data_IF_331757086491
#
_entry.id   IF_331757086491
#
_cell.length_a   1.000
_cell.length_b   1.000
_cell.length_c   1.000
_cell.angle_alpha   90.00
_cell.angle_beta   90.00
_cell.angle_gamma   90.00
#
_symmetry.space_group_name_H-M   'P 1'
#
loop_
_entity.id
_entity.type
_entity.pdbx_description
1 polymer ?
#
# COMPACT_ATOMS: atom_id res chain seq x y z
N UNK A 1 10.52 13.25 24.01
CA UNK A 1 10.55 14.18 22.66
C UNK A 1 9.28 14.71 22.98
N UNK A 2 9.21 16.49 22.43
CA UNK A 2 8.09 16.68 22.13
C UNK A 2 7.69 16.63 20.32
N UNK A 3 6.92 17.06 19.95
CA UNK A 3 6.86 16.89 18.02
C UNK A 3 7.58 17.58 17.51
N UNK A 4 8.08 18.40 17.53
CA UNK A 4 8.77 19.23 16.88
C UNK A 4 10.50 18.09 16.54
N UNK A 5 11.43 17.97 17.70
CA UNK A 5 11.75 17.19 17.81
C UNK A 5 11.93 15.54 16.84
N UNK A 6 11.02 14.87 17.28
CA UNK A 6 10.24 13.85 16.53
C UNK A 6 9.82 13.95 14.76
N UNK A 7 9.99 15.24 14.47
CA UNK A 7 9.80 15.84 12.84
C UNK A 7 11.45 15.71 12.41
N UNK A 8 12.54 16.03 13.48
CA UNK A 8 13.57 16.21 12.96
C UNK A 8 14.19 15.24 13.08
N UNK A 9 13.99 13.93 13.88
CA UNK A 9 14.37 12.81 13.72
C UNK A 9 14.13 11.90 13.00
N UNK A 10 12.40 12.30 12.44
CA UNK A 10 12.22 11.59 11.08
C UNK A 10 12.83 12.06 10.16
N UNK A 11 13.13 13.50 9.81
CA UNK A 11 13.85 13.65 8.44
C UNK A 11 15.31 13.46 8.64
N UNK A 12 15.98 13.57 9.53
CA UNK A 12 17.45 13.51 9.65
C UNK A 12 17.87 12.06 10.19
N UNK A 13 17.30 11.20 10.58
CA UNK A 13 17.70 9.84 12.12
C UNK A 13 17.96 8.88 10.45
N UNK A 14 18.13 7.98 11.31
CA UNK A 14 18.71 6.77 11.00
C UNK A 14 17.20 5.68 10.58
N UNK A 15 17.53 4.37 9.96
CA UNK A 15 16.38 3.84 9.23
C UNK A 15 15.43 3.15 10.17
N UNK A 16 16.12 3.10 11.81
CA UNK A 16 15.09 2.54 12.76
C UNK A 16 14.32 3.18 12.96
N UNK A 17 14.76 4.34 13.69
CA UNK A 17 13.84 5.70 14.18
C UNK A 17 12.65 6.34 13.20
N UNK A 18 13.04 6.31 11.67
CA UNK A 18 12.15 5.89 10.96
C UNK A 18 10.64 4.91 10.93
N UNK A 19 11.40 4.15 10.89
CA UNK A 19 10.44 2.89 11.03
C UNK A 19 9.61 2.39 12.40
N UNK A 20 9.93 3.42 14.07
CA UNK A 20 9.34 3.72 15.00
C UNK A 20 8.65 5.27 14.45
N UNK A 21 8.51 5.96 14.06
CA UNK A 21 8.15 7.22 13.82
C UNK A 21 7.22 7.11 12.68
N UNK A 22 7.02 6.25 12.15
CA UNK A 22 5.62 6.07 10.85
C UNK A 22 4.84 5.47 11.55
N UNK A 23 4.37 5.11 12.98
CA UNK A 23 3.67 4.67 13.45
C UNK A 23 3.20 5.87 14.59
N UNK A 24 3.27 6.68 14.27
CA UNK A 24 3.42 8.42 15.61
C UNK A 24 1.89 8.52 15.20
N UNK A 25 1.88 8.91 16.55
CA UNK A 25 0.16 9.58 16.72
C UNK A 25 0.18 10.85 16.06
N UNK A 26 1.09 11.49 15.70
CA UNK A 26 1.05 12.51 14.93
C UNK A 26 1.50 12.66 14.09
N UNK A 27 0.31 12.94 12.88
CA UNK A 27 0.17 12.85 11.44
C UNK A 27 1.28 13.72 10.50
N UNK A 28 2.02 14.88 11.45
CA UNK A 28 3.27 15.87 11.23
C UNK A 28 4.34 15.01 11.14
N UNK A 29 4.71 13.53 12.47
CA UNK A 29 5.28 13.25 12.42
C UNK A 29 5.58 11.94 11.43
N UNK A 30 4.50 11.38 11.02
CA UNK A 30 4.61 10.32 10.12
C UNK A 30 4.53 11.14 8.32
N UNK A 31 3.98 12.12 8.43
CA UNK A 31 4.01 12.53 7.12
C UNK A 31 5.59 13.21 6.82
N UNK A 32 6.19 13.16 7.61
CA UNK A 32 7.53 13.77 7.90
C UNK A 32 8.62 12.56 7.51
N UNK A 33 8.28 11.47 7.99
CA UNK A 33 9.06 10.28 7.80
C UNK A 33 9.18 9.83 6.16
N UNK A 34 7.57 10.22 5.94
CA UNK A 34 7.23 9.81 4.27
C UNK A 34 8.03 11.39 3.57
N UNK A 35 8.39 12.22 3.81
CA UNK A 35 8.64 13.22 3.14
C UNK A 35 10.39 13.22 3.19
N UNK A 36 10.99 12.38 4.26
CA UNK A 36 12.87 12.32 4.29
C UNK A 36 13.23 12.12 3.05
N UNK A 37 14.19 13.03 2.91
CA UNK A 37 15.26 12.53 1.58
C UNK A 37 15.93 11.03 1.74
N UNK A 38 16.15 10.86 2.94
CA UNK A 38 16.71 9.64 3.37
C UNK A 38 15.77 8.47 3.12
N UNK A 39 14.43 8.70 3.07
CA UNK A 39 13.51 7.53 3.26
C UNK A 39 13.68 6.41 1.70
N UNK A 40 14.18 5.64 2.07
CA UNK A 40 14.32 4.57 0.68
C UNK A 40 12.62 3.65 0.11
N UNK A 41 13.08 3.17 -1.10
CA UNK A 41 11.80 2.45 -1.55
C UNK A 41 11.56 1.13 -0.62
N UNK A 42 12.96 0.39 -0.35
CA UNK A 42 12.37 -0.71 0.62
C UNK A 42 11.34 0.27 2.30
N UNK A 43 11.57 1.14 1.87
CA UNK A 43 11.34 1.28 3.90
C UNK A 43 9.86 1.65 3.67
N UNK A 44 9.77 2.29 2.13
CA UNK A 44 8.47 2.33 1.74
C UNK A 44 7.63 1.42 1.66
N UNK A 45 8.10 0.29 0.96
CA UNK A 45 7.61 -1.23 0.69
C UNK A 45 6.82 -1.76 2.08
N UNK A 46 8.16 -1.74 2.99
CA UNK A 46 7.56 -2.17 4.40
C UNK A 46 6.55 -1.44 4.92
N UNK A 47 6.90 -0.10 4.89
CA UNK A 47 5.73 0.75 5.60
C UNK A 47 4.14 0.45 5.12
N UNK A 48 3.93 -0.01 3.85
CA UNK A 48 2.80 -0.07 3.09
C UNK A 48 2.09 -1.56 3.41
N UNK A 49 2.90 -2.10 3.94
CA UNK A 49 2.59 -4.13 4.33
C UNK A 49 2.09 -3.86 6.02
N UNK A 50 2.91 -2.56 6.72
CA UNK A 50 2.57 -2.70 8.40
C UNK A 50 1.00 -2.89 8.72
N UNK A 51 0.43 -3.68 9.39
CA UNK A 51 -0.23 -3.23 9.88
C UNK A 51 -1.02 -2.53 11.07
N UNK A 52 -0.03 -1.89 11.82
CA UNK A 52 -0.21 -0.99 12.75
C UNK A 52 0.16 0.28 12.47
N UNK A 53 0.28 0.95 11.15
CA UNK A 53 0.15 1.86 10.52
C UNK A 53 -1.00 2.72 10.86
N UNK A 54 -1.30 3.85 11.28
CA UNK A 54 -2.35 4.55 10.31
C UNK A 54 -2.87 4.72 9.30
N UNK A 55 -4.16 4.85 9.34
CA UNK A 55 -4.81 4.73 7.45
C UNK A 55 -4.24 6.14 6.71
N UNK A 56 -4.48 7.22 7.64
CA UNK A 56 -3.27 8.42 7.12
C UNK A 56 -2.22 8.17 6.40
N UNK A 57 -1.13 7.37 6.65
CA UNK A 57 -0.05 6.85 6.38
C UNK A 57 -0.36 5.92 4.84
N UNK A 58 -1.01 4.95 5.16
CA UNK A 58 -1.08 4.14 3.44
C UNK A 58 -2.10 5.35 2.65
N UNK A 59 -2.62 6.00 3.15
CA UNK A 59 -3.22 7.05 1.91
C UNK A 59 -2.04 8.01 1.91
N UNK A 60 -1.35 8.55 2.83
CA UNK A 60 0.01 9.54 2.35
C UNK A 60 1.15 8.96 1.08
N UNK A 61 1.17 7.98 1.20
CA UNK A 61 2.04 6.50 0.71
C UNK A 61 1.08 6.17 -1.16
N UNK A 62 0.05 6.12 -0.78
CA UNK A 62 -0.86 5.97 -2.31
C UNK A 62 -1.05 7.22 -3.14
N UNK A 63 -0.96 8.20 -2.76
CA UNK A 63 -1.33 9.20 -3.54
C UNK A 63 0.39 9.88 -3.90
N UNK A 64 0.97 9.23 -3.12
CA UNK A 64 2.70 9.92 -3.82
C UNK A 64 2.95 8.91 -5.15
N UNK A 65 3.16 9.68 -5.72
CA UNK A 65 3.47 9.03 -7.59
C UNK A 65 5.06 8.42 -8.01
N UNK A 66 5.93 8.69 -6.77
CA UNK A 66 6.85 8.03 -6.70
C UNK A 66 6.91 6.82 -6.21
N UNK A 67 6.18 6.64 -5.33
CA UNK A 67 5.74 5.32 -4.40
C UNK A 67 5.29 4.26 -5.29
N UNK A 68 3.85 4.85 -5.58
CA UNK A 68 3.05 4.19 -7.14
C UNK A 68 3.40 3.78 -7.94
N UNK A 69 4.95 3.85 -8.42
CA UNK A 69 5.43 3.11 -9.35
C UNK A 69 6.28 1.73 -8.99
N UNK A 70 5.99 1.45 -7.75
CA UNK A 70 6.29 -0.30 -7.50
C UNK A 70 5.61 -0.80 -7.16
N UNK A 71 5.34 -1.90 -7.70
CA UNK A 71 4.56 -2.85 -7.66
C UNK A 71 4.16 -3.25 -6.51
N UNK A 72 5.62 -3.82 -5.69
CA UNK A 72 5.36 -4.08 -4.01
C UNK A 72 4.22 -2.73 -3.11
N UNK A 73 4.32 -1.88 -3.53
CA UNK A 73 3.97 -0.68 -2.86
C UNK A 73 2.36 -1.05 -2.87
N UNK A 74 2.02 -1.28 -4.38
CA UNK A 74 0.77 -1.31 -4.99
C UNK A 74 0.02 -2.11 -3.82
N UNK A 75 0.87 -3.71 -4.46
CA UNK A 75 0.35 -4.57 -4.29
C UNK A 75 0.33 -5.45 -2.40
N UNK A 76 1.02 -4.33 -1.91
CA UNK A 76 1.14 -4.43 0.00
C UNK A 76 -0.01 -3.63 0.61
N UNK A 77 -0.22 -2.10 -0.45
CA UNK A 77 -1.46 -1.71 -0.03
C UNK A 77 -2.74 -2.55 -0.24
N UNK A 78 -3.25 -2.77 -1.27
CA UNK A 78 -4.34 -3.77 -1.35
C UNK A 78 -4.64 -4.46 -0.31
N UNK A 79 -3.47 -5.51 0.14
CA UNK A 79 -3.37 -6.22 1.00
C UNK A 79 -3.73 -6.22 2.69
N UNK A 80 -3.40 -5.01 2.86
CA UNK A 80 -3.19 -4.34 4.04
C UNK A 80 -4.66 -3.93 4.29
N UNK A 81 -4.69 -4.47 5.81
CA UNK A 81 -6.28 -4.28 6.41
C UNK A 81 -6.26 -2.80 6.73
N UNK A 82 -5.48 -2.07 6.89
CA UNK A 82 -6.12 -0.58 7.13
C UNK A 82 -5.58 0.34 6.15
N UNK A 83 -5.76 -0.23 4.85
CA UNK A 83 -5.75 0.74 3.53
C UNK A 83 -7.16 0.70 3.58
N UNK A 84 -7.51 2.35 3.10
CA UNK A 84 -8.68 3.26 2.81
C UNK A 84 -9.13 1.54 1.95
N UNK A 85 -11.01 1.20 1.50
CA UNK A 85 -11.12 0.73 0.11
C UNK A 85 -11.62 1.47 -0.81
N UNK A 86 -11.75 2.64 -0.75
CA UNK A 86 -11.76 3.63 -1.95
C UNK A 86 -10.46 3.60 -2.13
N UNK A 87 -9.02 3.46 -1.78
CA UNK A 87 -7.39 3.67 -2.53
C UNK A 87 -7.57 1.93 -3.14
N UNK A 88 -8.14 1.28 -2.31
CA UNK A 88 -7.80 -0.47 -2.69
C UNK A 88 -8.83 -0.98 -4.35
N UNK A 89 -9.54 -0.46 -4.32
CA UNK A 89 -10.29 -0.59 -5.26
C UNK A 89 -10.07 0.04 -6.85
N UNK A 90 -9.54 1.18 -6.40
CA UNK A 90 -8.40 1.81 -7.66
C UNK A 90 -7.32 1.08 -7.80
N UNK A 91 -6.56 0.83 -6.80
CA UNK A 91 -4.77 0.16 -7.21
C UNK A 91 -5.29 -1.32 -7.37
N UNK A 92 -6.30 -2.03 -7.05
CA UNK A 92 -6.28 -3.47 -7.48
C UNK A 92 -6.39 -3.35 -9.51
N UNK A 93 -6.97 -2.73 -9.99
CA UNK A 93 -6.53 -2.45 -11.23
C UNK A 93 -4.97 -3.09 -11.88
N UNK A 94 -4.00 -2.43 -11.11
CA UNK A 94 -2.52 -2.03 -11.48
C UNK A 94 -2.62 -3.72 -10.92
N UNK A 95 -2.63 -5.02 -10.18
CA UNK A 95 -2.23 -5.78 -9.88
C UNK A 95 -2.27 -6.61 -11.02
N UNK A 96 -1.17 -8.03 -10.45
CA UNK A 96 -1.28 -9.12 -11.64
C UNK A 96 -1.94 -10.32 -11.23
N UNK A 97 -2.55 -11.06 -11.94
CA UNK A 97 -3.55 -11.85 -11.57
C UNK A 97 -3.34 -12.95 -10.45
N UNK A 98 -1.58 -13.62 -10.54
CA UNK A 98 -1.62 -14.40 -9.05
C UNK A 98 -2.18 -13.34 -7.98
N UNK A 99 -1.30 -12.19 -7.85
CA UNK A 99 -1.71 -11.70 -6.96
C UNK A 99 -3.50 -11.39 -6.40
N UNK A 100 -4.30 -11.13 -7.35
CA UNK A 100 -5.73 -10.90 -7.15
C UNK A 100 -5.98 -12.19 -7.17
N UNK A 101 -5.65 -13.69 -7.12
CA UNK A 101 -5.91 -14.50 -6.95
C UNK A 101 -5.96 -14.79 -4.93
N UNK A 102 -4.26 -14.15 -5.12
CA UNK A 102 -3.85 -14.18 -3.76
C UNK A 102 -5.25 -13.04 -2.41
N UNK A 103 -5.09 -12.08 -3.39
CA UNK A 103 -6.26 -10.87 -2.45
C UNK A 103 -7.44 -11.70 -2.52
N UNK A 104 -8.15 -12.56 -3.53
CA UNK A 104 -9.26 -12.65 -3.16
C UNK A 104 -9.71 -13.99 -2.35
N UNK A 105 -8.36 -14.56 -1.43
CA UNK A 105 -8.19 -15.26 -0.27
C UNK A 105 -7.78 -14.70 0.67
N UNK A 106 -7.53 -13.62 1.02
CA UNK A 106 -6.82 -13.16 1.83
C UNK A 106 -7.77 -12.65 3.01
N UNK A 107 -8.49 -13.17 3.70
CA UNK A 107 -9.32 -13.15 5.25
C UNK A 107 -9.15 -11.22 5.72
N UNK A 108 -7.68 -11.16 5.39
CA UNK A 108 -7.21 -10.05 6.58
C UNK A 108 -8.24 -8.58 5.96
N UNK A 109 -8.28 -8.33 4.83
CA UNK A 109 -9.06 -7.15 3.56
C UNK A 109 -10.38 -7.71 3.49
N UNK A 110 -11.81 -6.65 3.17
CA UNK A 110 -12.65 -6.17 3.21
C UNK A 110 -13.36 -7.65 2.36
N UNK A 111 -14.22 -7.75 2.16
CA UNK A 111 -14.99 -8.85 1.28
C UNK A 111 -15.55 -8.54 0.40
N UNK A 112 -15.39 -7.23 0.20
CA UNK A 112 -15.43 -6.33 -1.57
C UNK A 112 -14.72 -6.07 -2.23
N UNK A 113 -13.19 -6.07 -1.54
CA UNK A 113 -11.84 -6.33 -2.11
C UNK A 113 -12.02 -7.73 -2.81
N UNK A 114 -12.21 -9.08 -1.65
CA UNK A 114 -12.18 -10.16 -2.18
C UNK A 114 -13.15 -10.80 -3.31
N UNK A 115 -14.18 -9.87 -3.42
CA UNK A 115 -15.29 -10.66 -4.27
C UNK A 115 -14.65 -10.10 -5.44
N UNK A 116 -14.40 -8.66 -5.54
CA UNK A 116 -13.85 -7.41 -6.80
C UNK A 116 -12.61 -8.22 -7.35
N UNK A 117 -11.79 -8.85 -6.50
CA UNK A 117 -10.06 -9.62 -6.80
C UNK A 117 -10.38 -10.60 -7.58
N UNK A 118 -11.49 -11.31 -7.29
CA UNK A 118 -11.87 -12.57 -7.61
C UNK A 118 -12.59 -12.47 -9.31
N UNK A 119 -13.38 -11.56 -9.05
CA UNK A 119 -13.79 -11.08 -10.21
C UNK A 119 -13.01 -10.71 -11.79
N UNK A 120 -12.36 -9.43 -11.19
CA UNK A 120 -10.78 -9.33 -12.19
C UNK A 120 -10.06 -10.64 -12.32
N UNK A 121 -9.74 -10.93 -11.61
CA UNK A 121 -8.92 -12.49 -12.00
C UNK A 121 -9.40 -13.19 -12.66
N UNK A 122 -10.90 -13.86 -12.80
CA UNK A 122 -11.31 -14.49 -13.43
C UNK A 122 -11.26 -14.08 -14.86
N UNK A 123 -11.46 -12.73 -15.03
CA UNK A 123 -11.72 -11.46 -16.07
C UNK A 123 -10.62 -11.75 -17.27
N UNK A 124 -9.52 -11.69 -16.48
CA UNK A 124 -8.07 -11.69 -16.91
C UNK A 124 -7.57 -13.49 -17.46
N UNK A 125 -7.79 -14.18 -16.45
CA UNK A 125 -7.94 -15.56 -16.72
C UNK A 125 -8.20 -15.98 -17.82
N UNK A 126 -9.84 -15.87 -17.71
CA UNK A 126 -10.91 -16.26 -19.00
C UNK A 126 -10.16 -15.85 -20.66
N UNK A 127 -9.93 -17.06 -21.31
CA UNK A 127 -9.31 -17.01 -22.41
C UNK A 127 -10.56 -15.92 -22.74
N UNK A 128 -10.11 -14.63 -23.86
CA UNK A 128 -11.46 -13.97 -24.67
C UNK A 128 -11.30 -14.45 -25.68
N UNK A 129 -11.68 -14.83 -26.52
CA UNK A 129 -12.30 -15.43 -27.66
C UNK A 129 -11.47 -15.31 -29.10
N UNK A 130 -10.82 -16.31 -29.30
CA UNK A 130 -9.95 -16.87 -30.48
C UNK A 130 -11.24 -17.64 -31.04
N UNK A 131 -12.34 -17.29 -31.39
CA UNK A 131 -13.35 -18.79 -32.02
C UNK A 131 -14.48 -17.86 -33.14
N UNK A 132 -14.13 -17.09 -33.85
CA UNK A 132 -14.82 -16.47 -34.61
C UNK A 132 -13.95 -16.29 -35.71
N UNK A 133 -13.98 -17.43 -36.63
CA UNK A 133 -13.27 -17.70 -37.91
C UNK A 133 -13.36 -18.97 -38.52
N UNK A 134 -14.60 -19.84 -38.14
CA UNK A 134 -14.90 -20.21 -39.30
C UNK A 134 -15.83 -20.32 -40.66
#
# INVERSE_FOLDING_TARGET
MNVGERIKVAMLGNKEERAILIRDGSKLVSSAVLSSPKVSEQEIETFASMKNVRENVLRDIARNHKFMKSYVVIKNLCGNPRTPLDLSLGLMKNLMAPDLKSLSMNKNVPETLRKMGLKLFKTRTSPSGKAEYL
#
